data_IF_984063253099
#
_entry.id   IF_984063253099
#
_cell.length_a   1.000
_cell.length_b   1.000
_cell.length_c   1.000
_cell.angle_alpha   90.00
_cell.angle_beta   90.00
_cell.angle_gamma   90.00
#
_symmetry.space_group_name_H-M   'P 1'
#
loop_
_entity.id
_entity.type
_entity.pdbx_description
1 polymer ?
#
# COMPACT_ATOMS: atom_id res chain seq x y z
N UNK A 1 -2.99 -13.08 -3.77
CA UNK A 1 -2.25 -12.28 -2.93
C UNK A 1 -0.75 -12.14 -2.54
N UNK A 2 -0.43 -13.32 -3.21
CA UNK A 2 0.95 -13.82 -3.95
C UNK A 2 1.17 -12.30 -4.92
N UNK A 3 0.36 -12.07 -5.88
CA UNK A 3 0.42 -11.13 -6.90
C UNK A 3 1.01 -9.66 -5.85
N UNK A 4 0.70 -9.15 -4.52
CA UNK A 4 0.44 -8.41 -3.82
C UNK A 4 2.13 -8.00 -3.17
N UNK A 5 3.01 -9.00 -3.22
CA UNK A 5 4.20 -9.59 -2.70
C UNK A 5 5.08 -9.55 -3.93
N UNK A 6 4.76 -10.13 -5.13
CA UNK A 6 5.63 -10.07 -6.06
C UNK A 6 5.50 -9.05 -7.16
N UNK A 7 4.70 -8.54 -7.42
CA UNK A 7 4.86 -6.76 -7.98
C UNK A 7 5.90 -5.97 -7.64
N UNK A 8 5.72 -5.80 -6.10
CA UNK A 8 6.39 -5.01 -5.40
C UNK A 8 8.20 -5.03 -5.82
N UNK A 9 8.23 -6.65 -5.55
CA UNK A 9 9.48 -7.23 -5.64
C UNK A 9 10.48 -7.28 -6.75
N UNK A 10 9.18 -7.14 -7.93
CA UNK A 10 9.94 -7.60 -9.19
C UNK A 10 9.78 -6.22 -9.72
N UNK A 11 9.18 -5.43 -9.55
CA UNK A 11 8.95 -4.15 -10.11
C UNK A 11 9.80 -2.91 -10.56
N UNK A 12 11.04 -2.62 -9.24
CA UNK A 12 11.92 -2.12 -9.48
C UNK A 12 13.10 -2.28 -10.63
N UNK A 13 12.73 -3.61 -10.27
CA UNK A 13 14.31 -4.12 -11.61
C UNK A 13 13.76 -4.03 -12.66
N UNK A 14 12.31 -4.75 -12.80
CA UNK A 14 11.95 -4.55 -14.67
C UNK A 14 11.88 -2.74 -14.63
N UNK A 15 11.33 -1.97 -14.02
CA UNK A 15 11.90 -0.24 -14.03
C UNK A 15 13.07 -0.19 -14.15
N UNK A 16 14.30 -0.42 -13.68
CA UNK A 16 15.35 -0.21 -14.25
C UNK A 16 15.90 -0.65 -15.48
N UNK A 17 15.26 -2.07 -15.41
CA UNK A 17 16.30 -2.58 -17.00
C UNK A 17 15.15 -1.77 -18.23
N UNK A 18 13.75 -0.99 -17.89
CA UNK A 18 13.46 0.02 -19.07
C UNK A 18 13.63 1.27 -19.28
N UNK A 19 14.44 1.49 -17.94
CA UNK A 19 14.53 2.75 -18.02
C UNK A 19 16.60 2.57 -19.01
N UNK A 20 16.87 1.57 -18.75
CA UNK A 20 18.55 1.42 -19.22
C UNK A 20 17.93 1.33 -20.64
N UNK A 21 17.19 0.44 -21.42
CA UNK A 21 17.20 0.63 -23.05
C UNK A 21 16.45 1.91 -23.15
N UNK A 22 15.53 2.32 -23.05
CA UNK A 22 14.23 3.21 -23.75
C UNK A 22 14.24 4.49 -22.49
N UNK A 23 15.09 4.50 -21.34
CA UNK A 23 14.35 5.74 -20.54
C UNK A 23 13.32 5.74 -19.57
N UNK A 24 13.20 6.84 -18.68
CA UNK A 24 12.21 6.69 -17.77
C UNK A 24 10.76 6.95 -18.47
N UNK A 25 10.50 7.45 -20.00
CA UNK A 25 9.17 7.68 -20.39
C UNK A 25 9.09 6.42 -21.17
N UNK A 26 9.45 5.14 -21.09
CA UNK A 26 9.55 4.04 -21.33
C UNK A 26 8.33 3.42 -20.12
N UNK A 27 9.02 3.46 -19.31
CA UNK A 27 8.23 3.31 -17.96
C UNK A 27 6.46 2.92 -18.12
N UNK A 28 6.02 4.60 -18.37
CA UNK A 28 4.72 4.95 -18.72
C UNK A 28 4.24 3.98 -20.01
N UNK A 29 5.21 3.81 -20.79
CA UNK A 29 4.56 3.03 -21.94
C UNK A 29 4.13 1.64 -21.86
N UNK A 30 5.27 1.24 -20.81
CA UNK A 30 5.24 -0.22 -20.52
C UNK A 30 3.40 -0.63 -19.83
N UNK A 31 3.13 0.88 -19.01
CA UNK A 31 2.14 0.24 -18.22
C UNK A 31 0.92 0.93 -19.46
N UNK A 32 0.75 1.22 -20.18
CA UNK A 32 -0.06 1.63 -21.72
C UNK A 32 -0.13 0.46 -21.90
N UNK A 33 0.88 -0.34 -22.48
CA UNK A 33 0.93 -2.20 -22.68
C UNK A 33 0.30 -3.21 -21.97
N UNK A 34 0.54 -2.33 -20.57
CA UNK A 34 0.14 -3.54 -19.86
C UNK A 34 -1.40 -3.64 -19.70
N UNK A 35 -1.92 -2.40 -19.47
CA UNK A 35 -3.28 -1.88 -19.51
C UNK A 35 -4.00 -2.38 -20.90
N UNK A 36 -3.72 -2.30 -21.89
CA UNK A 36 -3.81 -2.26 -23.12
C UNK A 36 -4.18 -4.45 -23.46
N UNK A 37 -3.01 -4.51 -22.76
CA UNK A 37 -3.03 -6.37 -22.93
C UNK A 37 -4.36 -6.39 -22.23
N UNK A 38 -4.12 -6.29 -21.01
CA UNK A 38 -5.31 -6.67 -19.62
C UNK A 38 -6.95 -6.00 -20.08
N UNK A 39 -6.60 -5.20 -20.89
CA UNK A 39 -8.05 -4.97 -20.72
C UNK A 39 -8.98 -5.57 -22.11
N UNK A 40 -7.45 -5.93 -23.29
CA UNK A 40 -8.12 -6.39 -24.18
C UNK A 40 -8.69 -8.50 -23.97
N UNK A 41 -7.39 -8.75 -23.07
CA UNK A 41 -7.84 -9.85 -22.76
C UNK A 41 -9.40 -10.14 -21.46
N UNK A 42 -9.65 -9.29 -20.95
CA UNK A 42 -10.42 -9.49 -20.15
C UNK A 42 -12.00 -9.04 -20.85
N UNK A 43 -11.92 -8.97 -22.17
CA UNK A 43 -12.87 -8.42 -23.19
C UNK A 43 -13.22 -9.61 -23.78
N UNK A 44 -11.88 -9.92 -24.17
CA UNK A 44 -12.10 -11.05 -24.89
C UNK A 44 -12.21 -12.72 -24.23
N UNK A 45 -12.62 -12.53 -22.88
CA UNK A 45 -12.19 -13.65 -22.28
C UNK A 45 -13.40 -14.09 -21.34
N UNK A 46 -14.30 -12.94 -20.96
CA UNK A 46 -15.28 -12.70 -20.11
C UNK A 46 -16.45 -11.52 -20.59
N UNK A 47 -17.52 -12.70 -20.89
CA UNK A 47 -18.97 -11.65 -20.98
C UNK A 47 -19.44 -10.98 -20.12
N UNK A 48 -19.76 -9.69 -20.42
CA UNK A 48 -20.28 -8.63 -19.29
C UNK A 48 -21.10 -9.55 -18.44
N UNK A 49 -20.91 -9.57 -17.01
CA UNK A 49 -21.28 -10.53 -15.83
C UNK A 49 -22.75 -9.57 -15.55
N UNK A 50 -22.39 -8.37 -15.40
CA UNK A 50 -23.90 -7.73 -14.71
C UNK A 50 -25.44 -7.91 -16.08
N UNK A 51 -26.42 -7.93 -15.00
CA UNK A 51 -27.20 -7.97 -15.93
C UNK A 51 -27.89 -6.89 -16.36
N UNK A 52 -28.65 -6.64 -17.46
CA UNK A 52 -29.24 -5.30 -17.73
C UNK A 52 -29.53 -4.83 -17.12
N UNK A 53 -30.43 -5.49 -15.99
CA UNK A 53 -31.37 -4.95 -15.27
C UNK A 53 -30.93 -4.13 -13.94
N UNK A 54 -29.79 -4.69 -13.84
CA UNK A 54 -28.90 -3.94 -12.44
C UNK A 54 -28.13 -3.04 -12.76
N UNK A 55 -28.01 -2.87 -13.85
CA UNK A 55 -26.75 -1.47 -14.59
C UNK A 55 -27.64 -0.32 -14.02
N UNK A 56 -26.81 0.40 -13.26
CA UNK A 56 -26.99 1.45 -13.03
C UNK A 56 -26.66 3.00 -13.85
N UNK A 57 -27.59 3.67 -14.40
CA UNK A 57 -27.36 4.99 -15.02
C UNK A 57 -26.27 5.91 -14.60
N UNK A 58 -24.59 6.22 -15.41
CA UNK A 58 -23.71 6.65 -15.22
C UNK A 58 -24.26 8.05 -15.16
N UNK A 59 -24.83 8.55 -14.12
CA UNK A 59 -24.67 9.96 -13.56
C UNK A 59 -24.10 10.32 -13.07
N UNK A 60 -23.73 11.68 -13.11
CA UNK A 60 -23.08 12.07 -11.99
C UNK A 60 -24.09 12.22 -10.52
N UNK A 61 -25.36 12.58 -10.75
CA UNK A 61 -25.53 12.61 -9.55
C UNK A 61 -26.03 10.55 -8.92
N UNK A 62 -26.41 9.71 -9.57
CA UNK A 62 -26.04 8.69 -8.75
C UNK A 62 -25.15 8.00 -8.32
N UNK A 63 -23.92 8.71 -9.20
CA UNK A 63 -22.61 8.38 -8.73
C UNK A 63 -22.22 9.10 -7.01
N UNK A 64 -22.69 10.11 -6.98
CA UNK A 64 -22.52 10.80 -6.08
C UNK A 64 -23.52 10.23 -4.91
N UNK A 65 -24.66 10.03 -5.58
CA UNK A 65 -25.81 9.11 -4.22
C UNK A 65 -24.93 7.66 -3.86
N UNK A 66 -24.54 7.19 -4.58
CA UNK A 66 -23.92 5.81 -4.12
C UNK A 66 -22.99 6.21 -3.35
N UNK A 67 -21.87 7.32 -3.56
CA UNK A 67 -20.93 7.17 -2.39
C UNK A 67 -21.25 7.78 -1.71
N UNK A 68 -22.51 8.57 -1.19
CA UNK A 68 -22.86 9.30 0.16
C UNK A 68 -23.89 8.02 1.08
N UNK A 69 -23.90 6.97 0.29
CA UNK A 69 -24.50 6.15 0.91
C UNK A 69 -23.26 5.02 1.44
N UNK A 70 -22.82 5.08 0.61
CA UNK A 70 -21.34 4.01 1.43
C UNK A 70 -20.56 4.92 2.45
N UNK A 71 -20.00 6.26 1.86
CA UNK A 71 -19.68 7.29 3.02
C UNK A 71 -20.85 7.29 4.13
N UNK A 72 -22.02 7.06 4.62
CA UNK A 72 -22.81 7.06 5.15
C UNK A 72 -22.58 6.47 6.61
N UNK A 73 -21.93 4.94 6.44
CA UNK A 73 -21.77 4.30 6.82
C UNK A 73 -20.66 4.32 8.01
N UNK A 74 -20.69 4.30 8.98
CA UNK A 74 -19.93 4.86 10.19
C UNK A 74 -18.72 2.99 10.01
N UNK A 75 -18.84 2.19 9.75
CA UNK A 75 -17.85 0.77 9.95
C UNK A 75 -17.21 1.18 8.79
N UNK A 76 -17.38 2.06 7.61
CA UNK A 76 -17.35 2.07 6.44
C UNK A 76 -16.18 3.12 6.61
N UNK A 77 -16.73 4.22 6.80
CA UNK A 77 -15.40 5.67 7.67
C UNK A 77 -14.46 5.22 8.25
N UNK A 78 -14.69 4.68 9.69
CA UNK A 78 -13.90 4.20 10.00
C UNK A 78 -12.80 2.53 9.91
N UNK A 79 -13.01 2.40 8.52
CA UNK A 79 -12.02 1.22 7.96
C UNK A 79 -11.34 1.73 7.08
N UNK A 80 -12.05 3.32 6.27
CA UNK A 80 -11.73 3.53 5.37
C UNK A 80 -10.32 4.66 5.78
N UNK A 81 -10.45 5.46 6.96
CA UNK A 81 -9.73 5.91 7.66
C UNK A 81 -8.28 5.53 8.39
N UNK A 82 -8.84 4.06 8.76
CA UNK A 82 -7.57 2.97 9.24
C UNK A 82 -7.17 2.38 7.96
N UNK A 83 -7.52 2.74 7.11
CA UNK A 83 -6.84 2.49 5.48
C UNK A 83 -5.69 3.18 5.04
N UNK A 84 -6.71 4.70 4.97
CA UNK A 84 -5.69 6.25 4.71
C UNK A 84 -4.42 6.29 5.69
N UNK A 85 -4.40 5.64 7.16
CA UNK A 85 -3.17 5.99 7.81
C UNK A 85 -2.27 4.82 7.23
N UNK A 86 -3.01 3.78 7.16
CA UNK A 86 -1.75 2.88 6.87
C UNK A 86 -1.08 2.82 5.51
N UNK A 87 -1.97 3.48 4.28
CA UNK A 87 -1.65 3.47 3.05
C UNK A 87 -0.42 5.10 3.37
N UNK A 88 -0.82 5.74 4.14
CA UNK A 88 -0.07 7.26 4.42
C UNK A 88 1.82 6.38 4.78
N UNK A 89 1.71 6.26 5.93
CA UNK A 89 2.72 5.76 6.58
C UNK A 89 3.76 5.02 5.08
N UNK A 90 2.91 4.11 4.76
CA UNK A 90 3.40 2.99 3.23
C UNK A 90 3.66 3.91 1.97
N UNK A 91 3.03 4.94 1.96
CA UNK A 91 3.53 6.15 0.86
C UNK A 91 4.68 6.83 1.11
N UNK A 92 4.51 7.49 2.56
CA UNK A 92 5.61 8.06 2.96
C UNK A 92 7.24 7.43 2.80
N UNK A 93 7.13 5.83 3.36
CA UNK A 93 8.15 5.12 3.07
C UNK A 93 8.68 5.36 1.64
N UNK A 94 7.75 5.20 0.49
CA UNK A 94 7.95 4.63 -0.72
C UNK A 94 8.31 6.09 -1.11
N UNK A 95 7.99 7.00 -1.10
CA UNK A 95 8.42 8.06 -1.57
C UNK A 95 9.58 8.90 -1.62
N UNK A 96 10.35 8.15 0.11
CA UNK A 96 11.81 8.82 0.35
C UNK A 96 12.85 7.61 0.25
N UNK A 97 11.89 6.40 -0.29
CA UNK A 97 12.86 5.07 0.19
C UNK A 97 13.96 5.73 -1.19
N UNK A 98 13.98 5.78 -2.25
CA UNK A 98 14.76 5.64 -3.09
C UNK A 98 16.10 6.90 -2.55
N UNK A 99 15.78 8.05 -2.21
CA UNK A 99 16.09 8.73 -1.58
C UNK A 99 17.38 8.41 0.02
N UNK A 100 16.52 7.81 0.54
CA UNK A 100 17.03 6.94 1.62
C UNK A 100 18.46 5.94 1.39
N UNK A 101 18.51 5.33 0.73
CA UNK A 101 19.05 4.02 0.13
C UNK A 101 20.46 4.75 -0.77
N UNK A 102 19.95 6.16 -0.88
CA UNK A 102 21.09 6.81 -2.64
C UNK A 102 22.00 7.29 -1.05
N UNK A 103 21.24 8.02 -0.34
CA UNK A 103 21.73 9.87 -0.09
C UNK A 103 22.19 9.27 1.58
N UNK A 104 21.15 8.69 2.45
CA UNK A 104 21.07 8.38 3.48
C UNK A 104 22.45 6.98 3.88
N UNK A 105 22.10 6.27 3.19
CA UNK A 105 22.59 4.77 3.65
C UNK A 105 23.86 4.32 2.76
N UNK A 106 24.12 4.95 1.39
CA UNK A 106 24.95 4.70 0.43
C UNK A 106 24.66 3.64 -0.27
N UNK A 107 23.36 3.02 0.21
CA UNK A 107 23.02 1.57 -0.82
C UNK A 107 22.08 2.02 -2.12
N UNK A 108 22.60 2.43 -2.79
CA UNK A 108 21.52 3.29 -4.14
C UNK A 108 22.15 2.08 -5.43
N UNK A 109 23.53 1.81 -5.26
CA UNK A 109 23.45 0.03 -6.55
C UNK A 109 22.55 -1.01 -5.87
N UNK A 110 22.31 -1.13 -4.72
CA UNK A 110 22.02 -2.36 -4.32
C UNK A 110 20.35 -2.23 -4.14
N UNK A 111 19.66 -1.14 -4.15
CA UNK A 111 18.69 -0.88 -3.85
C UNK A 111 17.49 -1.59 -4.27
N UNK A 112 17.70 -2.21 -5.70
CA UNK A 112 16.53 -3.00 -6.06
C UNK A 112 16.80 -4.88 -5.79
N UNK A 113 17.96 -5.31 -5.18
CA UNK A 113 17.67 -6.47 -4.51
C UNK A 113 17.64 -6.27 -3.02
N UNK A 114 17.87 -5.54 -2.25
CA UNK A 114 17.27 -4.81 -0.78
C UNK A 114 15.60 -4.59 -0.94
N UNK A 115 15.36 -3.79 -1.76
CA UNK A 115 13.74 -3.57 -1.89
C UNK A 115 12.28 -5.36 -2.39
N UNK A 116 13.33 -5.78 -3.02
CA UNK A 116 13.59 -7.46 -3.14
C UNK A 116 13.11 -8.00 -2.19
N UNK A 117 14.05 -7.73 -1.03
CA UNK A 117 14.17 -8.37 -0.31
C UNK A 117 13.57 -7.81 1.00
N UNK A 118 12.78 -6.90 1.25
CA UNK A 118 11.70 -6.75 1.69
C UNK A 118 10.67 -6.91 1.55
N UNK A 119 10.13 -6.98 0.09
CA UNK A 119 9.05 -7.39 -0.23
C UNK A 119 8.92 -8.68 0.29
N UNK A 120 9.89 -9.71 -0.46
CA UNK A 120 9.45 -10.85 -0.10
C UNK A 120 9.66 -11.55 1.60
N UNK A 121 10.50 -10.37 2.52
CA UNK A 121 10.18 -10.90 3.97
C UNK A 121 8.75 -10.65 4.23
N UNK A 122 8.15 -9.00 4.20
CA UNK A 122 7.17 -8.40 4.18
C UNK A 122 5.72 -9.66 3.74
N UNK A 123 5.87 -10.57 2.73
CA UNK A 123 4.96 -11.15 1.92
C UNK A 123 4.50 -12.14 2.79
N UNK A 124 5.58 -12.49 4.07
CA UNK A 124 4.92 -13.53 5.21
C UNK A 124 3.91 -13.38 5.70
N UNK A 125 3.89 -12.11 6.10
CA UNK A 125 2.64 -11.43 6.32
C UNK A 125 1.09 -11.72 5.43
N UNK A 126 1.05 -12.02 4.40
CA UNK A 126 -0.41 -12.49 3.30
C UNK A 126 -0.04 -13.82 3.68
N UNK A 127 0.79 -14.73 4.03
CA UNK A 127 0.89 -15.96 4.25
C UNK A 127 0.31 -16.04 5.72
N UNK A 128 0.60 -15.39 6.23
CA UNK A 128 -0.21 -15.25 7.46
C UNK A 128 -1.26 -14.97 8.23
N UNK A 129 -1.35 -13.97 7.65
CA UNK A 129 -2.79 -13.71 7.06
C UNK A 129 -4.16 -14.64 6.95
N UNK A 130 -3.46 -15.53 5.49
CA UNK A 130 -4.09 -16.21 4.99
C UNK A 130 -4.48 -17.63 5.69
N UNK A 131 -3.86 -18.23 6.71
CA UNK A 131 -3.56 -19.12 7.97
C UNK A 131 -4.49 -18.70 8.84
N UNK A 132 -4.35 -17.42 9.60
CA UNK A 132 -5.35 -17.33 10.77
C UNK A 132 -6.44 -16.68 10.43
N UNK A 133 -6.43 -15.80 9.50
CA UNK A 133 -8.32 -14.74 9.26
C UNK A 133 -8.83 -15.63 9.69
N UNK A 134 -9.48 -17.17 8.99
CA UNK A 134 -10.76 -18.01 9.74
C UNK A 134 -10.40 -17.95 11.27
N UNK A 135 -9.43 -18.46 11.81
CA UNK A 135 -9.74 -18.49 13.57
C UNK A 135 -9.54 -17.43 14.03
N UNK A 136 -8.97 -16.30 13.93
CA UNK A 136 -8.97 -15.13 14.88
C UNK A 136 -10.19 -13.66 14.01
N UNK A 137 -10.50 -14.23 13.30
CA UNK A 137 -11.13 -12.94 12.49
C UNK A 137 -10.38 -11.98 11.94
N UNK A 138 -10.48 -11.25 10.78
CA UNK A 138 -9.74 -10.18 10.39
C UNK A 138 -9.92 -8.82 11.20
N UNK A 139 -11.08 -8.69 12.28
CA UNK A 139 -11.16 -7.42 12.87
C UNK A 139 -9.85 -7.76 13.94
N UNK A 140 -9.45 -8.53 14.52
CA UNK A 140 -8.69 -9.29 15.34
C UNK A 140 -6.71 -8.98 14.91
N UNK A 141 -7.01 -9.57 13.98
CA UNK A 141 -5.92 -9.26 12.93
C UNK A 141 -5.65 -8.05 12.37
N UNK A 142 -6.07 -7.60 11.99
CA UNK A 142 -6.36 -5.81 11.75
C UNK A 142 -5.16 -5.23 12.96
N UNK A 143 -6.43 -5.36 14.81
CA UNK A 143 -6.12 -4.75 15.50
C UNK A 143 -4.61 -4.64 15.79
N UNK A 144 -4.55 -5.52 15.45
CA UNK A 144 -3.04 -6.63 16.78
C UNK A 144 -2.04 -6.24 15.40
N UNK A 145 -2.12 -6.25 14.24
CA UNK A 145 -1.19 -5.70 13.20
C UNK A 145 -0.71 -4.33 13.29
N UNK A 146 -1.91 -3.52 13.53
CA UNK A 146 -1.50 -1.93 14.05
C UNK A 146 -0.91 -1.57 15.58
N UNK A 147 -1.09 -2.87 16.09
CA UNK A 147 -0.63 -2.24 17.55
C UNK A 147 1.02 -2.90 17.61
N UNK A 148 1.08 -3.71 16.76
CA UNK A 148 2.48 -4.29 16.47
C UNK A 148 3.46 -3.11 15.67
N UNK A 149 2.74 -2.39 14.68
CA UNK A 149 3.38 -1.37 13.93
C UNK A 149 3.94 -0.11 14.99
N UNK A 150 2.57 0.01 15.87
CA UNK A 150 2.82 1.30 16.85
C UNK A 150 4.12 0.92 17.83
N UNK A 151 4.11 -0.58 17.98
CA UNK A 151 4.75 -0.28 18.77
C UNK A 151 6.20 -0.86 18.27
N UNK A 152 6.81 -1.19 17.53
CA UNK A 152 7.81 -1.18 16.30
C UNK A 152 8.32 0.17 15.30
N UNK A 153 7.33 1.10 15.28
CA UNK A 153 7.60 2.90 15.09
C UNK A 153 8.41 3.43 16.29
N UNK A 154 7.16 3.07 17.32
CA UNK A 154 7.50 3.89 18.56
C UNK A 154 9.04 3.78 19.22
N UNK A 155 9.15 2.35 19.11
CA UNK A 155 10.63 2.32 19.45
C UNK A 155 11.89 2.62 18.81
N UNK A 156 11.64 2.27 17.08
CA UNK A 156 12.40 3.13 16.14
C UNK A 156 12.57 4.41 16.32
N UNK A 157 11.82 5.36 16.41
CA UNK A 157 11.35 6.31 17.01
C UNK A 157 12.45 6.74 17.73
N UNK A 158 12.21 6.14 19.07
CA UNK A 158 12.98 6.50 20.32
C UNK A 158 15.09 6.16 19.72
N UNK A 159 14.43 5.32 19.03
CA UNK A 159 16.52 4.59 18.95
C UNK A 159 16.71 6.23 17.70
N UNK A 160 15.80 6.41 16.85
CA UNK A 160 16.71 7.72 16.31
C UNK A 160 16.45 8.71 16.51
N UNK A 161 15.28 9.49 17.64
CA UNK A 161 15.67 10.75 18.30
C UNK A 161 16.56 10.72 19.43
N UNK A 162 16.54 9.47 19.82
CA UNK A 162 17.36 9.41 20.93
C UNK A 162 18.94 9.10 20.70
N UNK A 163 19.44 9.22 19.43
CA UNK A 163 20.52 9.00 19.06
C UNK A 163 21.24 7.70 19.22
N UNK A 164 20.47 7.22 19.59
CA UNK A 164 20.96 5.54 20.22
C UNK A 164 21.52 4.20 19.62
N UNK A 165 21.29 4.82 18.23
CA UNK A 165 21.64 3.43 17.36
C UNK A 165 23.24 3.64 16.92
N UNK A 166 24.12 2.86 17.28
CA UNK A 166 25.50 2.79 16.49
C UNK A 166 25.14 3.01 14.97
N UNK A 167 26.24 3.46 14.24
CA UNK A 167 26.26 3.86 12.97
C UNK A 167 26.32 2.29 12.16
N UNK A 168 26.64 1.22 12.68
CA UNK A 168 26.47 -0.01 11.68
C UNK A 168 25.27 -0.95 12.00
N UNK A 169 24.46 -0.59 13.06
CA UNK A 169 22.92 -0.76 13.34
C UNK A 169 21.56 0.11 12.41
N UNK A 170 22.55 1.48 12.11
CA UNK A 170 21.40 2.50 11.23
C UNK A 170 20.40 1.52 10.21
N UNK A 171 21.17 1.24 9.40
CA UNK A 171 20.89 1.07 8.18
C UNK A 171 19.70 -0.47 8.03
N UNK A 172 20.27 -1.52 9.35
CA UNK A 172 19.73 -2.89 10.33
C UNK A 172 18.24 -2.60 10.12
N UNK A 173 18.36 -1.71 11.21
CA UNK A 173 16.95 -1.21 11.95
C UNK A 173 15.87 -0.36 11.24
N UNK A 174 16.75 0.63 10.26
CA UNK A 174 15.81 0.93 9.56
C UNK A 174 14.78 -0.52 8.33
N UNK A 175 15.64 -1.07 8.05
CA UNK A 175 15.61 -1.94 7.08
C UNK A 175 14.20 -3.09 7.56
N UNK A 176 14.69 -3.60 9.02
CA UNK A 176 13.63 -3.83 9.78
C UNK A 176 12.64 -3.45 9.87
N UNK A 177 12.43 -2.42 10.05
CA UNK A 177 11.46 -1.11 10.49
C UNK A 177 10.41 -1.23 9.02
N UNK A 178 11.16 -1.14 8.02
CA UNK A 178 10.47 -1.08 6.50
C UNK A 178 9.79 -2.19 6.69
N UNK A 179 10.09 -3.23 6.04
CA UNK A 179 9.74 -4.76 6.52
C UNK A 179 8.74 -4.90 6.99
N UNK A 180 8.48 -4.22 8.47
CA UNK A 180 7.34 -3.61 9.33
C UNK A 180 6.53 -3.48 8.57
N UNK A 181 6.18 -2.23 8.28
CA UNK A 181 5.33 -1.33 7.30
C UNK A 181 4.66 -2.46 6.58
N UNK A 182 5.39 -2.95 5.58
CA UNK A 182 5.20 -3.76 4.22
C UNK A 182 4.64 -4.51 4.80
N UNK A 183 4.74 -5.62 5.83
CA UNK A 183 4.30 -6.81 6.56
C UNK A 183 3.03 -6.41 7.24
N UNK A 184 2.79 -5.32 7.81
CA UNK A 184 1.37 -4.99 8.40
C UNK A 184 0.57 -4.64 7.13
N UNK A 185 0.64 -3.78 6.28
CA UNK A 185 0.08 -3.72 5.42
C UNK A 185 -0.16 -5.08 4.35
N UNK A 186 0.44 -5.74 4.36
CA UNK A 186 -0.02 -7.06 3.57
C UNK A 186 -1.08 -7.75 4.75
N UNK A 187 -0.94 -7.51 5.62
CA UNK A 187 -1.95 -8.83 6.41
C UNK A 187 -2.93 -7.42 6.92
N UNK A 188 -3.02 -6.49 6.84
CA UNK A 188 -4.41 -5.89 6.99
C UNK A 188 -5.21 -5.21 6.15
N UNK A 189 -4.59 -4.84 4.21
CA UNK A 189 -5.57 -4.14 3.61
C UNK A 189 -6.19 -5.06 3.42
N UNK A 190 -5.88 -6.17 2.84
CA UNK A 190 -7.24 -7.31 2.28
C UNK A 190 -8.73 -7.55 2.95
N UNK A 191 -8.00 -7.45 4.76
CA UNK A 191 -9.20 -7.27 5.62
C UNK A 191 -9.87 -6.48 5.66
N UNK A 192 -8.92 -4.77 5.57
CA UNK A 192 -10.08 -3.95 5.87
C UNK A 192 -10.68 -3.42 4.53
N UNK A 193 -10.07 -3.81 3.43
CA UNK A 193 -11.55 -4.00 1.97
C UNK A 193 -12.32 -4.99 2.03
N UNK A 194 -11.92 -6.08 2.49
CA UNK A 194 -13.16 -6.75 3.31
C UNK A 194 -14.49 -6.54 3.67
N UNK A 195 -13.85 -6.09 4.82
CA UNK A 195 -14.75 -5.47 6.09
C UNK A 195 -15.42 -4.65 5.49
N UNK A 196 -15.20 -3.23 4.85
CA UNK A 196 -15.70 -2.21 4.15
C UNK A 196 -16.44 -2.85 3.40
N UNK A 197 -16.38 -3.91 2.01
CA UNK A 197 -17.45 -3.83 1.53
C UNK A 197 -18.72 -5.11 1.98
N UNK A 198 -18.62 -5.62 3.09
CA UNK A 198 -19.05 -6.57 3.55
C UNK A 198 -20.74 -6.53 3.96
N UNK A 199 -21.57 -4.94 4.25
CA UNK A 199 -22.54 -5.10 3.78
C UNK A 199 -22.64 -4.18 2.73
N UNK A 200 -22.06 -3.76 1.80
CA UNK A 200 -22.20 -3.00 0.89
C UNK A 200 -22.29 -4.18 -0.77
N UNK A 201 -22.98 -5.51 -0.57
CA UNK A 201 -22.76 -5.92 -2.07
C UNK A 201 -23.09 -5.58 -3.15
N UNK A 202 -24.63 -5.23 -3.20
CA UNK A 202 -25.63 -4.48 -3.41
C UNK A 202 -24.93 -2.84 -4.47
N UNK A 203 -23.67 -2.32 -4.13
CA UNK A 203 -22.88 -1.48 -4.76
C UNK A 203 -21.48 -1.74 -4.21
N UNK A 204 -21.21 -2.86 -4.44
CA UNK A 204 -19.42 -3.05 -4.09
C UNK A 204 -18.81 -2.87 -5.10
N UNK A 205 -19.06 -2.32 -6.11
CA UNK A 205 -17.94 -1.75 -7.20
C UNK A 205 -17.99 -0.31 -6.94
N UNK A 206 -18.67 0.25 -6.36
CA UNK A 206 -19.00 1.62 -5.86
C UNK A 206 -18.05 1.56 -4.80
N UNK A 207 -18.53 1.16 -3.45
CA UNK A 207 -17.88 1.09 -2.40
C UNK A 207 -16.14 0.51 -2.45
N UNK A 208 -15.94 -0.48 -3.05
CA UNK A 208 -14.62 -0.57 -3.48
C UNK A 208 -13.25 1.36 -4.17
N UNK A 209 -14.34 1.64 -4.83
CA UNK A 209 -13.70 2.72 -5.93
C UNK A 209 -13.86 3.82 -4.74
N UNK A 210 -14.80 4.47 -3.99
CA UNK A 210 -14.80 5.46 -3.13
C UNK A 210 -14.19 5.06 -1.89
N UNK A 211 -13.86 3.78 -1.19
CA UNK A 211 -13.24 3.74 0.26
C UNK A 211 -11.40 3.74 -0.48
N UNK A 212 -11.74 3.08 -1.97
CA UNK A 212 -10.02 3.42 -2.78
C UNK A 212 -9.44 4.74 -2.93
N UNK A 213 -10.70 5.32 -3.44
CA UNK A 213 -10.08 7.08 -3.56
C UNK A 213 -9.89 7.55 -2.24
N UNK A 214 -10.58 7.66 -1.15
CA UNK A 214 -10.80 8.18 -0.33
C UNK A 214 -9.40 7.91 0.57
N UNK A 215 -9.24 6.49 1.00
CA UNK A 215 -7.83 6.29 1.41
C UNK A 215 -6.66 6.66 0.71
N UNK A 216 -6.59 6.32 -0.78
CA UNK A 216 -5.38 6.92 -1.05
C UNK A 216 -5.23 8.58 -0.94
N UNK A 217 -6.17 9.07 -1.11
CA UNK A 217 -6.37 10.77 -0.86
C UNK A 217 -5.71 11.00 0.32
N UNK A 218 -6.32 10.39 1.51
CA UNK A 218 -5.60 10.87 2.84
C UNK A 218 -4.17 10.22 3.11
N UNK A 219 -4.03 9.10 2.38
CA UNK A 219 -2.49 8.79 2.21
C UNK A 219 -1.31 9.57 1.75
N UNK A 220 -2.29 10.05 0.62
CA UNK A 220 -1.23 11.40 -0.28
C UNK A 220 -1.34 12.47 0.83
N UNK A 221 -2.34 13.05 1.83
CA UNK A 221 -2.10 14.42 2.59
C UNK A 221 -0.97 14.16 3.60
N UNK A 222 -0.87 12.62 4.19
CA UNK A 222 -0.03 12.08 5.03
C UNK A 222 1.41 12.50 4.51
N UNK A 223 1.80 11.22 3.63
CA UNK A 223 2.75 11.22 2.68
C UNK A 223 3.51 12.02 2.01
N UNK A 224 2.61 13.28 0.85
CA UNK A 224 3.47 14.31 0.61
C UNK A 224 3.88 15.54 1.55
N UNK A 225 3.34 15.87 2.16
CA UNK A 225 3.90 16.90 3.76
C UNK A 225 5.39 16.51 4.22
N UNK A 226 5.25 14.28 4.40
CA UNK A 226 6.27 13.73 5.32
C UNK A 226 7.52 13.60 3.78
N UNK A 227 6.86 13.61 2.61
CA UNK A 227 8.22 13.45 1.28
C UNK A 227 8.82 14.53 1.33
N UNK A 228 8.49 15.49 1.45
CA UNK A 228 9.04 17.36 1.40
C UNK A 228 9.63 17.71 2.59
N UNK A 229 9.65 17.13 4.14
CA UNK A 229 10.43 17.40 4.99
C UNK A 229 11.63 16.69 4.95
N UNK A 230 11.94 15.63 3.70
CA UNK A 230 13.62 14.76 3.76
C UNK A 230 14.71 15.65 4.07
N UNK A 231 15.21 15.08 5.22
CA UNK A 231 16.45 15.91 5.44
C UNK A 231 17.54 15.22 5.61
N UNK A 232 17.79 14.39 4.99
CA UNK A 232 18.83 13.73 4.69
C UNK A 232 18.59 12.27 5.92
N UNK A 233 17.59 12.51 6.64
CA UNK A 233 17.56 11.28 7.61
C UNK A 233 16.45 10.18 7.52
N UNK A 234 16.04 9.57 8.56
CA UNK A 234 15.28 8.48 8.30
C UNK A 234 13.83 9.45 9.28
N UNK A 235 14.19 10.66 10.19
CA UNK A 235 13.11 10.94 10.93
C UNK A 235 11.94 11.44 10.69
N UNK A 236 11.68 12.21 9.12
CA UNK A 236 10.40 13.02 8.39
C UNK A 236 9.78 11.82 8.79
N UNK A 237 10.12 10.40 8.37
CA UNK A 237 9.26 9.09 7.47
C UNK A 237 8.30 8.72 8.79
N UNK A 238 9.45 8.73 10.21
CA UNK A 238 8.63 8.25 11.36
C UNK A 238 7.43 9.18 11.69
N UNK A 239 7.47 10.17 11.17
CA UNK A 239 5.96 11.15 11.81
C UNK A 239 4.94 10.59 11.07
N UNK A 240 5.04 9.93 10.49
CA UNK A 240 3.94 9.06 9.27
C UNK A 240 3.33 8.10 9.98
#
# INVERSE_FOLDING_TARGET
>A
MMIFILVPAVAPSIGAVIIHFVGWRGVFGAFVVLALVGSSWLHLRRPETLPPQSRRTLGLRSLAGAAREVMGDRQVQLVTLVMALGFGQMFALLSSAQQLFVETYHKGAEFPLWFAGMALLSGSGTVLNARYVLRLGMRRIVIMAYWMQVVVSGVMMVLVFGDLLPEALRFPAFFFWAVSVFFMAGVTFGNLNAMALQRKGHVAGMAASVVGAVSTLGAVLIAAPVGQLYDGTVRPILLA
#
